data_IF_075944610872
#
_entry.id   IF_075944610872
#
_cell.length_a   1.000
_cell.length_b   1.000
_cell.length_c   1.000
_cell.angle_alpha   90.00
_cell.angle_beta   90.00
_cell.angle_gamma   90.00
#
_symmetry.space_group_name_H-M   'P 1'
#
loop_
_entity.id
_entity.type
_entity.pdbx_description
1 polymer ?
#
# COMPACT_ATOMS: atom_id res chain seq x y z
N UNK A 1 -15.51 11.44 19.06
CA UNK A 1 -15.01 12.59 17.89
C UNK A 1 -14.42 11.01 17.10
N UNK A 2 -15.13 11.15 15.67
CA UNK A 2 -14.62 9.89 14.82
C UNK A 2 -13.05 10.11 14.64
N UNK A 3 -12.66 8.65 14.20
CA UNK A 3 -11.23 8.04 14.00
C UNK A 3 -11.01 9.05 12.56
N UNK A 4 -9.64 9.45 12.45
CA UNK A 4 -9.23 10.06 11.05
C UNK A 4 -8.08 8.90 10.73
N UNK A 5 -8.07 8.85 9.19
CA UNK A 5 -7.65 7.80 8.36
C UNK A 5 -7.10 8.55 7.29
N UNK A 6 -5.65 8.26 6.70
CA UNK A 6 -5.22 8.83 5.55
C UNK A 6 -5.09 7.77 4.77
N UNK A 7 -5.24 7.60 3.64
CA UNK A 7 -4.89 6.20 2.62
C UNK A 7 -3.90 6.54 1.44
N UNK A 8 -2.85 6.68 1.23
CA UNK A 8 -1.94 6.76 0.27
C UNK A 8 -2.39 5.56 -0.82
N UNK A 9 -2.52 6.19 -2.24
CA UNK A 9 -2.72 4.99 -2.91
C UNK A 9 -4.62 5.06 -3.27
N UNK A 10 -5.00 5.80 -2.24
CA UNK A 10 -6.37 5.69 -2.27
C UNK A 10 -7.27 5.10 -3.13
N UNK A 11 -7.10 6.18 -4.51
CA UNK A 11 -8.09 5.72 -5.63
C UNK A 11 -7.73 4.30 -6.29
N UNK A 12 -6.64 3.28 -5.67
CA UNK A 12 -6.49 2.46 -6.50
C UNK A 12 -7.45 1.38 -5.67
N UNK A 13 -7.18 -0.08 -6.47
CA UNK A 13 -8.44 -1.07 -5.89
C UNK A 13 -8.82 -1.20 -4.30
N UNK A 14 -8.05 -1.86 -3.96
CA UNK A 14 -7.83 -1.94 -2.40
C UNK A 14 -7.88 -0.66 -1.49
N UNK A 15 -7.36 0.44 -1.83
CA UNK A 15 -7.69 1.58 -1.62
C UNK A 15 -9.34 2.00 -1.16
N UNK A 16 -10.02 2.04 -2.48
CA UNK A 16 -11.59 2.03 -2.92
C UNK A 16 -11.96 1.24 -1.56
N UNK A 17 -11.41 -0.22 -1.46
CA UNK A 17 -12.37 -1.45 -1.29
C UNK A 17 -12.31 -0.67 0.43
N UNK A 18 -10.97 -0.18 1.01
CA UNK A 18 -10.57 0.34 2.48
C UNK A 18 -11.50 1.41 2.61
N UNK A 19 -11.69 2.42 1.49
CA UNK A 19 -11.83 3.69 2.02
C UNK A 19 -13.44 3.70 2.24
N UNK A 20 -14.07 2.44 1.49
CA UNK A 20 -15.27 1.85 1.78
C UNK A 20 -15.98 1.29 2.88
N UNK A 21 -14.87 0.44 3.61
CA UNK A 21 -14.83 -0.30 5.24
C UNK A 21 -15.11 0.57 5.79
N UNK A 22 -13.58 2.03 6.34
CA UNK A 22 -13.45 3.02 6.92
C UNK A 22 -14.46 4.02 6.82
N UNK A 23 -15.22 4.01 5.78
CA UNK A 23 -16.43 5.27 6.18
C UNK A 23 -17.83 4.20 6.41
N UNK A 24 -17.50 2.86 6.45
CA UNK A 24 -18.66 2.83 6.91
C UNK A 24 -18.59 1.59 8.90
N UNK A 25 -17.37 2.07 9.20
CA UNK A 25 -16.66 1.93 10.41
C UNK A 25 -17.09 3.66 10.74
N UNK A 26 -17.49 4.11 10.49
CA UNK A 26 -17.74 5.80 10.73
C UNK A 26 -16.08 6.48 10.87
N UNK A 27 -15.46 6.11 10.40
CA UNK A 27 -13.90 6.79 10.31
C UNK A 27 -13.94 8.02 9.32
N UNK A 28 -13.44 9.33 9.45
CA UNK A 28 -13.25 10.01 8.47
C UNK A 28 -12.17 9.79 7.64
N UNK A 29 -12.23 9.46 6.49
CA UNK A 29 -11.09 8.97 5.52
C UNK A 29 -10.88 10.71 4.55
N UNK A 30 -9.64 10.12 4.46
CA UNK A 30 -8.67 11.17 3.53
C UNK A 30 -8.07 10.57 2.17
N UNK A 31 -8.29 10.07 1.04
CA UNK A 31 -7.54 9.77 0.03
C UNK A 31 -6.26 10.65 -0.70
N UNK A 32 -5.31 10.20 -0.53
CA UNK A 32 -3.91 10.54 -0.87
C UNK A 32 -3.69 9.95 -2.15
N UNK A 33 -3.99 10.74 -3.74
CA UNK A 33 -3.98 9.57 -4.70
C UNK A 33 -2.84 11.12 -6.21
N UNK A 34 -2.73 10.96 -6.73
CA UNK A 34 -2.59 11.38 -8.02
C UNK A 34 -3.95 11.91 -8.67
N UNK A 35 -4.07 13.24 -9.24
CA UNK A 35 -5.01 13.37 -9.69
C UNK A 35 -6.10 12.48 -10.78
N UNK A 36 -5.03 12.10 -12.08
CA UNK A 36 -5.00 11.06 -12.80
C UNK A 36 -5.60 9.97 -11.88
N UNK A 37 -5.33 9.28 -11.19
CA UNK A 37 -5.83 8.12 -10.47
C UNK A 37 -7.17 8.20 -10.05
N UNK A 38 -7.42 9.71 -9.47
CA UNK A 38 -8.68 9.89 -9.07
C UNK A 38 -9.83 9.92 -9.90
N UNK A 39 -9.01 10.69 -11.27
CA UNK A 39 -10.44 10.93 -12.57
C UNK A 39 -10.49 9.85 -13.23
N UNK A 40 -9.83 8.76 -12.84
CA UNK A 40 -10.02 7.30 -13.66
C UNK A 40 -10.61 6.29 -12.71
N UNK A 41 -10.83 6.18 -11.77
CA UNK A 41 -11.12 5.97 -10.72
C UNK A 41 -12.02 6.65 -9.69
N UNK A 42 -13.43 6.37 -9.60
CA UNK A 42 -13.76 7.53 -8.54
C UNK A 42 -13.80 6.88 -7.19
N UNK A 43 -13.39 8.22 -5.95
CA UNK A 43 -13.56 7.91 -4.65
C UNK A 43 -14.40 7.26 -4.42
N UNK A 44 -15.03 6.47 -3.04
CA UNK A 44 -16.05 6.19 -2.46
C UNK A 44 -16.81 7.98 -2.37
N UNK A 45 -18.05 7.86 -2.16
CA UNK A 45 -18.71 9.09 -1.49
C UNK A 45 -17.92 9.56 -0.21
N UNK A 46 -18.40 10.64 0.34
CA UNK A 46 -18.16 10.76 2.15
C UNK A 46 -16.42 10.75 2.24
N UNK A 47 -15.70 10.33 1.42
CA UNK A 47 -14.30 10.60 1.59
C UNK A 47 -13.89 12.21 1.28
N UNK A 48 -12.35 12.35 2.23
CA UNK A 48 -11.85 13.52 1.60
C UNK A 48 -10.74 13.41 0.47
N UNK A 49 -10.96 14.17 -0.65
CA UNK A 49 -9.70 14.00 -1.73
C UNK A 49 -8.41 15.29 -1.66
N UNK A 50 -7.08 14.61 -1.57
CA UNK A 50 -5.96 15.47 -1.65
C UNK A 50 -5.61 14.56 -2.90
N UNK A 51 -4.93 15.73 -3.26
CA UNK A 51 -3.76 15.24 -4.49
C UNK A 51 -2.17 15.39 -4.02
N UNK A 52 -1.74 14.37 -4.27
CA UNK A 52 -0.20 13.75 -4.38
C UNK A 52 0.54 12.95 -5.18
N UNK A 53 1.80 13.45 -5.41
CA UNK A 53 2.62 13.07 -6.50
C UNK A 53 3.85 12.33 -5.69
N UNK A 54 4.52 10.85 -5.52
CA UNK A 54 5.42 10.50 -5.05
C UNK A 54 7.15 10.88 -5.45
N UNK A 55 7.11 11.64 -6.36
CA UNK A 55 7.90 12.33 -7.12
C UNK A 55 7.90 13.67 -7.05
N UNK A 56 7.41 14.65 -6.16
CA UNK A 56 7.34 15.48 -5.99
C UNK A 56 7.20 16.04 -4.58
N UNK A 57 8.58 16.15 -4.09
CA UNK A 57 8.34 16.42 -2.38
C UNK A 57 8.02 18.04 -2.17
N UNK A 58 8.10 18.45 -2.74
CA UNK A 58 6.91 20.40 -1.94
C UNK A 58 5.44 19.42 -2.49
N UNK A 59 4.91 19.03 -3.17
CA UNK A 59 3.46 18.44 -3.23
C UNK A 59 3.16 17.63 -2.35
N UNK A 60 4.63 16.71 -2.02
CA UNK A 60 4.12 15.62 -0.71
C UNK A 60 4.39 16.76 0.97
N UNK A 61 4.82 17.39 1.23
CA UNK A 61 5.50 18.60 2.34
C UNK A 61 3.57 19.03 1.99
N UNK A 62 3.35 20.18 1.28
CA UNK A 62 2.23 20.87 1.44
C UNK A 62 0.97 19.85 1.64
N UNK A 63 0.58 19.01 0.80
CA UNK A 63 -0.48 18.08 1.30
C UNK A 63 -0.61 17.48 2.49
N UNK A 64 0.60 16.42 3.16
CA UNK A 64 0.73 16.30 4.89
C UNK A 64 0.33 17.22 5.57
N UNK A 65 1.28 19.00 5.05
CA UNK A 65 1.03 19.91 5.78
C UNK A 65 -1.03 20.03 6.51
N UNK A 66 -1.32 19.75 5.25
CA UNK A 66 -3.02 20.54 4.83
C UNK A 66 -3.80 19.34 5.73
N UNK A 67 -3.16 18.32 6.29
CA UNK A 67 -4.06 16.76 7.14
C UNK A 67 -4.57 17.07 8.52
N UNK A 68 -5.23 16.78 8.98
CA UNK A 68 -5.38 16.67 9.94
C UNK A 68 -4.33 15.94 11.29
N UNK A 69 -4.64 15.70 12.92
CA UNK A 69 -4.16 14.72 13.27
C UNK A 69 -4.72 13.05 13.14
N UNK A 70 -3.91 12.40 13.06
CA UNK A 70 -4.53 10.84 12.55
C UNK A 70 -4.34 9.97 13.27
N UNK A 71 -5.55 9.13 13.24
CA UNK A 71 -5.46 8.18 14.39
C UNK A 71 -5.31 7.04 13.30
N UNK A 72 -5.03 6.73 11.78
CA UNK A 72 -4.38 5.82 11.10
C UNK A 72 -3.70 6.20 9.61
N UNK A 73 -2.49 5.35 9.13
CA UNK A 73 -2.45 5.94 7.71
C UNK A 73 -2.14 4.79 7.53
N UNK A 74 -2.44 4.15 6.06
CA UNK A 74 -2.46 3.51 5.30
C UNK A 74 -1.85 3.46 3.79
N UNK A 75 -0.19 2.86 3.29
CA UNK A 75 0.35 3.20 2.29
C UNK A 75 -0.01 2.17 1.64
N UNK A 76 -1.05 2.65 0.41
CA UNK A 76 -1.41 1.55 -0.72
C UNK A 76 -0.73 1.77 -1.83
N UNK A 77 0.05 2.99 -1.87
CA UNK A 77 0.46 3.79 -3.53
C UNK A 77 1.59 2.82 -3.67
N UNK A 78 1.80 2.47 -4.97
CA UNK A 78 2.73 1.68 -5.65
C UNK A 78 2.29 1.30 -7.15
N UNK A 79 3.06 0.65 -7.93
CA UNK A 79 3.35 0.03 -8.68
C UNK A 79 4.36 -1.15 -9.14
N UNK A 80 4.27 -1.55 -10.39
CA UNK A 80 5.22 -2.73 -10.90
C UNK A 80 5.56 -2.22 -11.70
N UNK A 81 7.07 -2.87 -12.31
CA UNK A 81 7.90 -2.75 -13.59
C UNK A 81 7.51 -3.47 -14.54
N UNK A 82 7.73 -3.41 -15.37
CA UNK A 82 7.50 -4.34 -16.76
C UNK A 82 8.29 -5.18 -16.22
N UNK A 83 7.29 -6.70 -16.91
CA UNK A 83 8.35 -8.63 -16.47
C UNK A 83 9.15 -8.62 -17.46
N UNK A 84 10.46 -7.87 -16.73
CA UNK A 84 11.68 -8.20 -18.05
C UNK A 84 12.82 -8.92 -16.90
N UNK A 85 13.92 -9.87 -17.56
CA UNK A 85 15.13 -10.55 -16.91
C UNK A 85 15.54 -9.06 -16.28
N UNK A 86 16.50 -8.99 -15.07
CA UNK A 86 17.58 -8.28 -14.73
C UNK A 86 18.27 -7.44 -15.37
N UNK A 87 18.97 -8.49 -16.21
CA UNK A 87 19.86 -7.90 -17.13
C UNK A 87 19.21 -7.07 -18.65
N UNK A 88 17.84 -6.62 -18.71
CA UNK A 88 17.06 -6.33 -19.77
C UNK A 88 16.39 -5.15 -19.24
N UNK A 89 17.01 -4.47 -17.86
CA UNK A 89 16.37 -3.18 -16.81
C UNK A 89 16.82 -2.29 -17.25
N UNK A 90 16.49 -1.44 -17.57
CA UNK A 90 16.80 -0.13 -17.66
C UNK A 90 17.26 0.72 -16.32
N UNK A 91 18.36 1.35 -16.12
CA UNK A 91 18.51 1.57 -14.85
C UNK A 91 16.95 3.04 -14.42
N UNK A 92 17.31 3.62 -15.44
CA UNK A 92 15.80 4.92 -14.91
C UNK A 92 14.53 3.71 -14.38
N UNK A 93 14.38 2.39 -14.83
CA UNK A 93 13.19 1.97 -14.71
C UNK A 93 13.01 1.64 -13.46
N UNK A 94 14.18 1.09 -13.52
CA UNK A 94 14.53 0.64 -11.34
C UNK A 94 14.32 1.87 -10.75
N UNK A 95 15.30 3.06 -11.02
CA UNK A 95 14.76 4.19 -10.33
C UNK A 95 13.50 4.62 -9.78
N UNK A 96 12.89 4.84 -10.99
CA UNK A 96 10.96 4.95 -11.22
C UNK A 96 10.53 3.80 -9.86
N UNK A 97 10.88 2.73 -9.78
CA UNK A 97 10.22 1.38 -8.95
C UNK A 97 10.47 1.83 -7.73
N UNK A 98 11.51 1.96 -7.73
CA UNK A 98 12.18 2.25 -6.03
C UNK A 98 11.39 3.78 -5.53
N UNK A 99 11.75 4.46 -6.33
CA UNK A 99 11.03 6.19 -6.01
C UNK A 99 9.90 5.96 -5.69
N UNK A 100 8.92 5.36 -6.13
CA UNK A 100 7.80 5.32 -6.11
C UNK A 100 6.89 4.29 -5.50
N UNK A 101 8.04 3.26 -5.08
CA UNK A 101 7.08 2.03 -3.72
C UNK A 101 7.85 2.35 -2.74
N UNK A 102 9.38 2.43 -2.54
CA UNK A 102 9.71 3.41 -1.21
C UNK A 102 10.32 4.18 -0.30
N UNK A 103 10.82 5.33 -1.48
CA UNK A 103 11.59 6.51 -1.23
C UNK A 103 10.12 7.29 -1.02
N UNK A 104 9.36 7.36 -2.00
CA UNK A 104 8.00 7.92 -1.98
C UNK A 104 7.32 7.76 -0.45
N UNK A 105 7.00 6.48 -0.51
CA UNK A 105 6.95 5.92 0.78
C UNK A 105 7.22 6.19 2.27
N UNK A 106 8.35 6.26 2.12
CA UNK A 106 9.55 6.98 3.52
C UNK A 106 9.03 8.28 3.07
N UNK A 107 9.33 9.31 2.63
CA UNK A 107 9.06 10.67 2.50
C UNK A 107 7.67 11.12 3.32
N UNK A 108 6.45 10.28 2.11
CA UNK A 108 5.44 10.55 3.13
C UNK A 108 5.18 10.33 4.82
N UNK A 109 5.82 9.41 4.99
CA UNK A 109 5.61 8.50 6.52
C UNK A 109 6.68 9.19 7.08
N UNK A 110 7.35 10.04 6.56
CA UNK A 110 8.67 10.26 7.49
C UNK A 110 7.43 12.14 7.91
N UNK A 111 7.14 11.93 7.06
CA UNK A 111 6.07 13.53 6.90
C UNK A 111 4.97 13.29 8.14
N UNK A 112 4.37 12.35 7.87
CA UNK A 112 2.99 11.87 8.87
C UNK A 112 3.67 11.65 10.20
N UNK A 113 4.64 11.32 10.68
CA UNK A 113 4.44 10.60 12.05
C UNK A 113 4.21 11.53 13.56
N UNK A 114 4.37 13.34 13.06
CA UNK A 114 3.90 14.19 13.86
C UNK A 114 2.23 13.84 13.82
N UNK A 115 1.64 13.70 12.76
CA UNK A 115 -0.06 14.11 12.91
C UNK A 115 -0.52 12.34 13.42
N UNK A 116 0.31 11.51 13.42
CA UNK A 116 0.15 10.19 14.48
C UNK A 116 0.18 10.27 15.72
N UNK A 117 1.10 10.08 16.17
CA UNK A 117 1.78 10.52 17.47
C UNK A 117 0.77 11.25 18.47
N UNK A 118 0.27 12.46 17.71
CA UNK A 118 -0.79 13.15 18.48
C UNK A 118 -1.89 12.23 19.00
N UNK A 119 -2.32 11.45 18.20
CA UNK A 119 -3.32 9.91 18.45
C UNK A 119 -3.29 8.87 18.78
N UNK A 120 -1.42 8.80 19.06
CA UNK A 120 -1.49 7.03 19.18
C UNK A 120 -1.46 6.09 18.25
N UNK A 121 -1.13 6.87 17.14
CA UNK A 121 -2.13 6.00 15.43
C UNK A 121 -1.50 4.98 15.13
N UNK A 122 -1.66 4.11 14.43
CA UNK A 122 -1.02 3.09 13.59
C UNK A 122 -0.83 3.31 11.84
N UNK A 123 0.07 2.51 11.88
CA UNK A 123 0.85 2.64 10.11
C UNK A 123 0.33 1.19 9.88
N UNK A 124 -0.23 1.19 8.03
CA UNK A 124 -0.14 -0.28 7.95
C UNK A 124 0.69 -0.01 6.46
N UNK A 125 1.71 -0.56 6.11
CA UNK A 125 2.46 -0.60 4.44
C UNK A 125 1.59 -2.06 3.75
N UNK A 126 1.06 -1.42 2.42
CA UNK A 126 1.06 -2.90 1.66
C UNK A 126 2.41 -3.05 1.04
N UNK A 127 2.62 -3.97 1.57
CA UNK A 127 3.83 -4.92 1.06
C UNK A 127 3.19 -6.08 -0.21
N UNK A 128 4.02 -6.74 -0.24
CA UNK A 128 3.78 -7.97 -1.39
C UNK A 128 4.65 -9.10 -1.06
N UNK A 129 3.88 -10.12 -1.31
CA UNK A 129 4.52 -11.71 -1.49
C UNK A 129 5.84 -11.82 -1.83
N UNK A 130 5.83 -11.29 -3.16
CA UNK A 130 7.23 -10.70 -3.69
C UNK A 130 8.42 -10.05 -3.04
N UNK A 131 8.20 -9.72 -1.81
CA UNK A 131 9.39 -8.81 -0.92
C UNK A 131 10.04 -10.29 -0.22
N UNK A 132 9.07 -11.59 0.04
CA UNK A 132 9.46 -12.55 0.77
C UNK A 132 10.07 -13.82 -0.34
N UNK A 133 9.06 -13.84 -1.15
CA UNK A 133 9.08 -14.92 -2.35
C UNK A 133 9.75 -14.27 -3.78
N UNK A 134 10.15 -13.71 -3.94
CA UNK A 134 10.57 -12.79 -5.59
C UNK A 134 10.43 -14.48 -6.60
N UNK A 135 9.97 -13.63 -7.78
CA UNK A 135 9.50 -13.91 -9.03
C UNK A 135 10.57 -13.73 -9.78
N UNK A 136 11.25 -14.71 -10.92
CA UNK A 136 11.70 -14.32 -12.47
C UNK A 136 10.97 -12.92 -12.66
N UNK A 137 11.66 -12.46 -13.68
CA UNK A 137 10.82 -10.62 -14.02
C UNK A 137 10.37 -9.60 -12.97
N UNK A 138 10.43 -9.66 -11.78
CA UNK A 138 9.63 -9.19 -10.75
C UNK A 138 11.13 -8.17 -10.24
N UNK A 139 11.92 -8.13 -10.47
CA UNK A 139 13.40 -7.30 -9.84
C UNK A 139 13.19 -6.30 -8.96
N UNK A 140 13.18 -4.79 -9.49
CA UNK A 140 12.59 -4.02 -9.40
C UNK A 140 11.74 -3.70 -7.85
N UNK A 141 10.38 -4.50 -8.40
CA UNK A 141 9.51 -4.26 -7.47
C UNK A 141 9.72 -5.23 -6.56
N UNK A 142 9.97 -6.08 -6.17
CA UNK A 142 10.50 -7.43 -5.33
C UNK A 142 11.19 -6.58 -4.38
N UNK A 143 12.59 -5.97 -4.60
CA UNK A 143 13.37 -5.18 -4.17
C UNK A 143 12.76 -3.80 -3.19
N UNK A 144 11.90 -3.38 -3.96
CA UNK A 144 10.93 -1.94 -2.96
C UNK A 144 10.05 -2.46 -1.90
N UNK A 145 9.77 -3.62 -2.59
CA UNK A 145 8.31 -3.79 -1.48
C UNK A 145 9.17 -5.03 -0.29
N UNK A 146 10.73 -6.05 -0.13
CA UNK A 146 11.62 -5.98 0.57
C UNK A 146 11.77 -4.98 1.44
N UNK A 147 12.45 -3.79 0.96
CA UNK A 147 12.56 -2.53 1.72
C UNK A 147 11.82 -2.03 2.37
N UNK A 148 10.42 -1.79 2.13
CA UNK A 148 9.22 -1.58 2.68
C UNK A 148 8.92 -2.30 4.14
N UNK A 149 9.01 -3.42 3.82
CA UNK A 149 9.27 -4.82 5.18
C UNK A 149 10.17 -3.79 5.85
N UNK A 150 11.11 -4.37 5.56
CA UNK A 150 12.16 -3.55 6.46
C UNK A 150 12.73 -2.46 6.81
N UNK A 151 12.36 -1.34 6.35
CA UNK A 151 11.44 -0.18 6.66
C UNK A 151 10.36 -0.10 8.06
N UNK A 152 8.97 -1.20 7.90
CA UNK A 152 8.02 -1.09 8.57
C UNK A 152 8.70 -1.49 9.74
N UNK A 153 9.82 -2.77 10.09
CA UNK A 153 10.37 -3.03 11.02
C UNK A 153 10.99 -1.85 11.75
N UNK A 154 12.42 -1.54 10.90
CA UNK A 154 12.21 -0.45 11.71
C UNK A 154 11.94 0.53 12.22
N UNK A 155 10.81 1.24 11.49
CA UNK A 155 10.08 2.09 12.08
C UNK A 155 9.32 2.06 13.59
N UNK A 156 8.79 0.90 13.47
CA UNK A 156 8.13 0.19 14.41
C UNK A 156 9.41 -0.14 15.50
N UNK A 157 10.19 -0.29 15.70
CA UNK A 157 11.17 -0.45 16.95
C UNK A 157 11.22 2.04 17.14
N UNK A 158 11.37 2.70 16.41
CA UNK A 158 11.80 3.86 16.36
C UNK A 158 10.87 4.77 16.92
N UNK A 159 9.86 4.66 16.83
CA UNK A 159 7.87 5.00 16.93
C UNK A 159 7.74 4.75 18.09
N UNK A 160 8.04 3.33 18.47
CA UNK A 160 7.13 2.99 19.99
C UNK A 160 7.47 3.71 21.42
N UNK A 161 6.78 3.75 21.65
CA UNK A 161 5.43 3.06 22.08
C UNK A 161 4.30 4.21 21.40
N UNK A 162 4.11 4.83 21.18
CA UNK A 162 4.05 6.52 20.46
C UNK A 162 2.88 5.59 19.03
N UNK A 163 3.63 5.22 18.10
CA UNK A 163 2.35 4.89 17.04
C UNK A 163 3.29 3.28 16.78
N UNK A 164 2.31 2.21 16.05
CA UNK A 164 2.11 1.06 16.02
C UNK A 164 2.15 0.77 14.66
N UNK A 165 3.92 0.12 13.80
CA UNK A 165 3.73 -0.33 12.57
C UNK A 165 3.89 -1.20 11.93
N UNK A 166 3.15 -1.69 11.03
CA UNK A 166 2.70 -3.34 10.62
C UNK A 166 2.55 -3.20 9.22
N UNK A 167 2.69 -4.13 8.14
CA UNK A 167 2.46 -4.53 7.06
C UNK A 167 1.37 -5.57 6.67
N UNK A 168 1.05 -5.55 5.43
CA UNK A 168 0.20 -6.54 5.04
C UNK A 168 0.28 -7.14 3.58
N UNK A 169 0.99 -8.21 3.55
CA UNK A 169 1.28 -8.55 2.12
C UNK A 169 0.79 -9.56 1.37
N UNK A 170 -0.28 -9.14 0.46
CA UNK A 170 -0.67 -9.87 -0.59
C UNK A 170 -0.46 -10.70 -1.40
N UNK A 171 -1.16 -11.79 -1.61
CA UNK A 171 -0.50 -12.67 -3.28
C UNK A 171 -1.22 -11.67 -4.35
N UNK A 172 -1.20 -12.60 -5.46
CA UNK A 172 -1.81 -11.84 -6.83
C UNK A 172 -3.70 -11.49 -6.40
N UNK A 173 -3.79 -10.06 -6.55
CA UNK A 173 -5.23 -9.84 -6.79
C UNK A 173 -5.61 -9.22 -8.00
N UNK A 174 -6.46 -9.83 -8.41
CA UNK A 174 -7.28 -9.02 -10.05
C UNK A 174 -7.70 -7.78 -9.58
N UNK A 175 -6.56 -6.83 -10.55
CA UNK A 175 -7.62 -5.63 -10.06
C UNK A 175 -6.61 -4.90 -11.14
N UNK A 176 -6.96 -3.42 -11.42
CA UNK A 176 -5.83 -2.68 -12.39
C UNK A 176 -4.60 -2.36 -12.44
N UNK A 177 -4.29 -2.59 -11.09
CA UNK A 177 -2.70 -2.80 -10.63
C UNK A 177 -2.21 -3.35 -11.62
N UNK A 178 -2.58 -4.79 -11.91
CA UNK A 178 -1.87 -5.66 -12.85
C UNK A 178 -2.29 -5.22 -14.34
N UNK A 179 -2.86 -4.52 -14.74
CA UNK A 179 -3.66 -3.73 -16.04
C UNK A 179 -2.78 -2.22 -16.19
N UNK A 180 -1.77 -2.34 -15.28
CA UNK A 180 -1.00 -1.09 -15.48
C UNK A 180 -1.19 0.18 -14.73
N UNK A 181 -2.63 0.24 -13.88
CA UNK A 181 -3.43 1.39 -13.31
C UNK A 181 -3.85 2.34 -13.81
N UNK A 182 -3.66 3.30 -13.44
CA UNK A 182 -4.51 4.24 -14.17
C UNK A 182 -2.75 5.27 -14.27
N UNK A 183 -2.85 5.78 -15.75
CA UNK A 183 -1.67 6.10 -16.48
C UNK A 183 -0.39 5.43 -17.03
N UNK A 184 -0.58 4.23 -16.61
CA UNK A 184 0.47 3.51 -17.26
C UNK A 184 0.48 3.04 -18.59
N UNK A 185 1.54 2.08 -19.72
CA UNK A 185 0.95 1.81 -21.19
C UNK A 185 0.10 0.71 -20.70
N UNK A 186 -0.44 0.25 -21.93
CA UNK A 186 -0.29 -1.52 -21.84
C UNK A 186 0.24 -1.93 -21.87
N UNK A 187 2.01 -2.00 -22.37
CA UNK A 187 2.78 -2.58 -22.35
C UNK A 187 3.33 -3.08 -20.81
N UNK A 188 3.03 -1.93 -19.84
CA UNK A 188 3.22 -2.36 -18.74
C UNK A 188 1.96 -3.69 -17.99
N UNK A 189 1.48 -4.19 -18.69
CA UNK A 189 -0.14 -4.99 -18.17
C UNK A 189 0.91 -6.10 -18.03
N UNK A 190 0.92 -6.94 -16.65
CA UNK A 190 1.38 -8.57 -16.15
C UNK A 190 0.50 -9.25 -16.84
N UNK A 191 1.34 -9.77 -17.62
CA UNK A 191 0.51 -11.48 -17.88
C UNK A 191 0.50 -12.33 -17.15
N UNK A 192 -0.78 -12.46 -15.80
CA UNK A 192 -0.96 -13.31 -15.18
C UNK A 192 -2.13 -14.17 -15.27
N UNK A 193 -1.88 -15.52 -15.81
CA UNK A 193 -2.88 -16.61 -15.16
C UNK A 193 -3.28 -16.88 -13.95
N UNK A 194 -4.32 -16.17 -13.83
CA UNK A 194 -5.67 -16.14 -12.60
C UNK A 194 -6.18 -17.30 -12.55
N UNK A 195 -6.55 -18.38 -13.29
CA UNK A 195 -6.91 -19.87 -13.16
C UNK A 195 -5.77 -20.19 -12.75
N UNK A 196 -4.37 -20.07 -13.37
CA UNK A 196 -3.67 -21.02 -13.04
C UNK A 196 -2.88 -20.61 -11.20
N UNK A 197 -3.02 -19.64 -10.94
CA UNK A 197 -3.01 -18.77 -9.28
C UNK A 197 -4.48 -19.42 -8.72
N UNK A 198 -5.40 -19.63 -9.35
CA UNK A 198 -5.93 -20.24 -7.97
C UNK A 198 -5.88 -21.81 -7.98
N UNK A 199 -5.45 -22.13 -9.05
CA UNK A 199 -5.89 -23.69 -8.98
C UNK A 199 -4.00 -24.06 -7.67
N UNK A 200 -3.11 -23.37 -8.09
CA UNK A 200 -1.73 -23.27 -6.93
C UNK A 200 -2.11 -23.23 -5.80
N UNK A 201 -3.03 -22.24 -5.75
CA UNK A 201 -3.45 -21.60 -4.07
C UNK A 201 -3.73 -22.91 -3.51
N UNK A 202 -3.64 -22.85 -2.22
CA UNK A 202 -4.51 -23.71 -1.47
C UNK A 202 -5.77 -24.04 -1.14
N UNK A 203 -6.06 -21.99 -0.98
CA UNK A 203 -7.71 -21.94 -0.71
C UNK A 203 -8.40 -21.83 -2.13
N UNK A 204 -7.94 -22.35 -3.29
CA UNK A 204 -8.51 -22.78 -4.84
C UNK A 204 -9.13 -21.40 -5.12
N UNK A 205 -9.09 -20.44 -4.84
CA UNK A 205 -9.18 -18.86 -6.00
C UNK A 205 -8.18 -18.04 -5.55
N UNK A 206 -7.90 -17.26 -6.49
CA UNK A 206 -7.40 -15.58 -5.95
C UNK A 206 -7.64 -14.77 -4.97
N UNK A 207 -6.97 -13.88 -4.63
CA UNK A 207 -7.26 -13.06 -3.24
C UNK A 207 -7.97 -11.92 -4.00
N UNK A 208 -8.88 -11.26 -3.48
CA UNK A 208 -9.92 -10.53 -3.90
C UNK A 208 -9.35 -9.25 -2.76
N UNK A 209 -9.75 -7.91 -3.24
CA UNK A 209 -9.75 -6.37 -2.08
C UNK A 209 -9.93 -6.70 -1.33
N UNK A 210 -11.22 -7.46 -0.80
CA UNK A 210 -12.39 -7.82 0.60
C UNK A 210 -10.85 -8.09 1.23
N UNK A 211 -10.41 -9.28 0.81
CA UNK A 211 -9.37 -10.41 1.96
C UNK A 211 -8.53 -9.15 2.74
N UNK A 212 -7.86 -8.30 1.75
CA UNK A 212 -6.71 -7.57 2.29
C UNK A 212 -7.49 -6.34 3.05
N UNK A 213 -8.66 -6.08 3.11
CA UNK A 213 -9.24 -4.97 3.77
C UNK A 213 -9.25 -5.25 5.36
N UNK A 214 -10.06 -6.81 5.50
CA UNK A 214 -10.12 -7.45 7.16
C UNK A 214 -8.59 -7.20 7.74
N UNK A 215 -7.59 -6.94 7.36
CA UNK A 215 -6.39 -7.66 7.59
C UNK A 215 -5.54 -6.08 8.09
N UNK A 216 -6.30 -5.43 7.19
CA UNK A 216 -5.36 -3.89 7.46
C UNK A 216 -6.48 -3.06 8.68
N UNK A 217 -8.09 -3.53 8.47
CA UNK A 217 -8.82 -2.68 9.58
C UNK A 217 -8.21 -3.45 10.78
N UNK A 218 -8.35 -4.17 10.71
CA UNK A 218 -8.05 -5.55 12.58
C UNK A 218 -5.99 -4.46 12.79
N UNK A 219 -5.31 -3.99 11.95
CA UNK A 219 -3.97 -3.52 11.98
C UNK A 219 -4.02 -2.14 12.62
N UNK A 220 -5.37 -1.22 11.73
CA UNK A 220 -5.59 -0.02 12.47
C UNK A 220 -6.21 0.08 13.92
N UNK A 221 -7.04 -0.85 14.15
CA UNK A 221 -8.02 -1.40 15.53
C UNK A 221 -7.16 -1.52 16.98
N UNK A 222 -8.06 -1.42 17.97
CA UNK A 222 -7.48 -1.37 18.93
C UNK A 222 -7.42 -2.82 19.18
N UNK A 223 -7.92 -3.95 18.54
CA UNK A 223 -7.82 -5.41 18.26
C UNK A 223 -6.13 -5.97 18.37
N UNK A 224 -5.29 -4.92 18.34
CA UNK A 224 -3.95 -5.35 17.94
C UNK A 224 -3.07 -4.59 18.61
N UNK A 225 -2.93 -4.02 19.57
CA UNK A 225 -2.73 -2.81 20.92
C UNK A 225 -1.26 -3.16 21.13
N UNK A 226 -1.31 -4.57 20.90
CA UNK A 226 0.02 -5.51 21.22
C UNK A 226 0.99 -5.78 19.94
N UNK A 227 0.51 -5.20 18.80
CA UNK A 227 1.12 -5.68 17.15
C UNK A 227 2.21 -4.44 16.97
N UNK A 228 3.27 -4.54 16.84
CA UNK A 228 4.21 -3.78 15.87
C UNK A 228 5.10 -4.36 15.41
N UNK A 229 5.75 -3.73 14.28
CA UNK A 229 6.65 -4.65 13.12
C UNK A 229 6.41 -5.79 12.56
N UNK A 230 4.97 -6.84 13.08
CA UNK A 230 4.86 -7.48 12.10
C UNK A 230 3.97 -7.18 10.38
N UNK A 231 4.12 -8.56 10.07
CA UNK A 231 3.92 -8.68 8.40
C UNK A 231 2.59 -9.44 8.42
N UNK A 232 1.32 -9.58 8.14
CA UNK A 232 0.71 -10.38 7.84
C UNK A 232 0.55 -10.72 6.41
N UNK A 233 0.59 -12.10 6.20
CA UNK A 233 0.65 -12.29 5.27
C UNK A 233 -0.19 -13.01 4.56
N UNK A 234 -1.29 -12.37 3.92
CA UNK A 234 -2.55 -12.88 2.81
C UNK A 234 -2.15 -13.59 1.62
N UNK A 235 -2.35 -14.57 1.62
CA UNK A 235 -1.99 -15.48 0.54
C UNK A 235 -2.30 -16.64 0.25
N UNK A 236 -3.42 -16.40 1.12
CA UNK A 236 -4.45 -18.36 0.55
C UNK A 236 -3.76 -19.65 1.09
N UNK A 237 -2.69 -19.09 1.65
CA UNK A 237 -1.42 -20.41 1.95
C UNK A 237 -0.47 -20.92 0.81
N UNK A 238 -0.75 -19.66 -0.20
CA UNK A 238 0.78 -20.06 -1.51
C UNK A 238 2.34 -19.96 -0.83
N UNK A 239 2.49 -19.36 0.34
CA UNK A 239 3.89 -19.65 1.03
C UNK A 239 3.71 -19.60 2.08
N UNK A 240 4.75 -20.18 2.93
CA UNK A 240 4.57 -19.92 4.70
C UNK A 240 5.76 -19.58 4.93
N UNK A 241 6.09 -18.06 5.16
CA UNK A 241 7.34 -17.38 5.41
C UNK A 241 7.66 -17.91 6.82
#
# INVERSE_FOLDING_TARGET
MKKSLAILGGAGAIGRALTKAALSENWHVTVLDLRKTVDTYPVPEGADVKYIDLFDEQLMASTVEALGNLNGFVNAAGFTSSMKPIQNIELDEINEVIQGNLVGAFTVTKLILPKLKAKQGAIVNIASGLAQYPRPNFGPYSAAKAGLISLTKTLALEVAPDIRVNAVAPSAIDTDFIRGGAGRNKADQLDIDFKMVSEMTPLKRAATTEDIVGPIMFLLSDASQYMTGQVLWVNGGSYMP
#
